data_IF_078851318449
#
_entry.id   IF_078851318449
#
_cell.length_a   1.000
_cell.length_b   1.000
_cell.length_c   1.000
_cell.angle_alpha   90.00
_cell.angle_beta   90.00
_cell.angle_gamma   90.00
#
_symmetry.space_group_name_H-M   'P 1'
#
loop_
_entity.id
_entity.type
_entity.pdbx_description
1 polymer ?
#
# COMPACT_ATOMS: atom_id res chain seq x y z
N UNK A 1 -9.39 8.76 10.39
CA UNK A 1 -9.03 8.08 11.14
C UNK A 1 -8.66 8.22 12.38
N UNK A 2 -9.99 8.30 13.33
CA UNK A 2 -9.85 8.47 14.57
C UNK A 2 -10.47 7.60 15.59
N UNK A 3 -10.68 6.11 14.79
CA UNK A 3 -10.92 4.89 15.36
C UNK A 3 -9.64 3.95 15.64
N UNK A 4 -8.73 3.76 15.10
CA UNK A 4 -7.47 2.67 15.69
C UNK A 4 -7.56 2.95 16.68
N UNK A 5 -6.91 1.56 17.52
CA UNK A 5 -6.06 2.03 18.61
C UNK A 5 -4.91 2.46 18.84
N UNK A 6 -4.29 3.14 19.58
CA UNK A 6 -2.96 3.45 19.53
C UNK A 6 -2.15 1.78 19.30
N UNK A 7 -1.21 2.46 18.58
CA UNK A 7 -0.59 1.41 17.77
C UNK A 7 -0.54 0.61 16.49
N UNK A 8 -1.77 1.13 16.30
CA UNK A 8 -2.45 0.07 14.76
C UNK A 8 -2.62 1.25 14.06
N UNK A 9 -2.40 2.10 13.98
CA UNK A 9 -2.92 3.12 13.24
C UNK A 9 -1.67 3.31 11.89
N UNK A 10 -0.41 3.24 11.91
CA UNK A 10 0.29 2.72 10.96
C UNK A 10 -0.23 2.15 9.69
N UNK A 11 -1.06 0.75 10.49
CA UNK A 11 -1.13 -0.06 9.04
C UNK A 11 -2.65 0.14 8.29
N UNK A 12 -3.38 1.20 9.52
CA UNK A 12 -4.96 1.53 8.99
C UNK A 12 -4.40 2.73 8.19
N UNK A 13 -3.84 3.42 8.30
CA UNK A 13 -2.91 4.75 8.01
C UNK A 13 -2.53 4.47 6.56
N UNK A 14 -1.71 3.41 6.26
CA UNK A 14 -0.88 3.34 5.11
C UNK A 14 -2.16 2.36 3.89
N UNK A 15 -3.24 1.32 4.25
CA UNK A 15 -4.13 0.50 4.07
C UNK A 15 -4.94 1.71 3.23
N UNK A 16 -5.09 2.78 3.56
CA UNK A 16 -6.31 4.01 3.37
C UNK A 16 -5.30 4.87 2.69
N UNK A 17 -3.90 5.39 2.73
CA UNK A 17 -3.46 6.14 1.77
C UNK A 17 -3.03 5.03 -0.06
N UNK A 18 -3.46 3.78 0.22
CA UNK A 18 -3.14 3.32 -1.18
C UNK A 18 -4.87 3.39 -1.57
N UNK A 19 -5.39 2.91 -0.99
CA UNK A 19 -7.14 2.79 -1.91
C UNK A 19 -7.41 4.55 -1.82
N UNK A 20 -6.76 6.02 -1.75
CA UNK A 20 -7.00 7.11 -1.77
C UNK A 20 -6.19 7.01 -2.76
N UNK A 21 -4.96 7.04 -3.06
CA UNK A 21 -4.18 6.88 -4.43
C UNK A 21 -4.64 6.14 -5.66
N UNK A 22 -5.17 4.75 -5.56
CA UNK A 22 -5.91 4.38 -6.27
C UNK A 22 -7.43 5.17 -6.83
N UNK A 23 -7.70 5.44 -6.22
CA UNK A 23 -9.17 6.30 -6.50
C UNK A 23 -9.03 7.86 -7.27
N UNK A 24 -7.59 8.15 -7.28
CA UNK A 24 -6.93 9.26 -7.79
C UNK A 24 -6.66 10.50 -6.87
N UNK A 25 -7.40 10.35 -6.19
CA UNK A 25 -6.94 11.63 -4.68
C UNK A 25 -5.78 11.46 -3.38
N UNK A 26 -4.70 12.44 -4.29
CA UNK A 26 -3.30 12.23 -4.13
C UNK A 26 -3.45 13.20 -2.78
N UNK A 27 -4.50 14.15 -2.58
CA UNK A 27 -4.18 14.35 -1.52
C UNK A 27 -4.68 13.56 0.07
N UNK A 28 -5.76 13.42 -0.15
CA UNK A 28 -6.14 12.25 0.90
C UNK A 28 -4.79 11.45 1.11
N UNK A 29 -4.73 10.52 0.40
CA UNK A 29 -3.28 9.61 0.02
C UNK A 29 -1.81 10.04 0.74
N UNK A 30 -1.48 11.48 0.47
CA UNK A 30 -0.30 11.76 1.27
C UNK A 30 -0.56 12.61 2.54
N UNK A 31 -1.84 12.89 3.33
CA UNK A 31 -1.90 12.96 4.30
C UNK A 31 -2.42 12.19 4.99
N UNK A 32 -3.14 10.79 4.65
CA UNK A 32 -3.16 9.69 4.81
C UNK A 32 -1.68 8.58 5.49
N UNK A 33 -0.73 9.09 4.51
CA UNK A 33 0.16 8.54 4.67
C UNK A 33 1.77 9.28 6.18
N UNK A 34 1.29 10.54 6.00
CA UNK A 34 2.14 11.38 6.93
C UNK A 34 1.61 11.05 8.09
N UNK A 35 0.35 10.77 8.43
CA UNK A 35 -0.65 10.05 9.32
C UNK A 35 0.12 8.27 10.28
N UNK A 36 0.43 7.74 8.88
CA UNK A 36 0.94 6.40 8.79
C UNK A 36 2.30 6.75 10.06
N UNK A 37 3.49 7.77 8.99
CA UNK A 37 4.50 7.80 9.89
C UNK A 37 4.63 8.69 10.90
N UNK A 38 3.72 9.28 11.63
CA UNK A 38 3.90 9.85 12.33
C UNK A 38 3.53 8.86 13.87
N UNK A 39 2.71 7.80 13.32
CA UNK A 39 2.15 6.59 14.91
C UNK A 39 3.45 5.74 14.53
N UNK A 40 3.61 5.68 12.85
CA UNK A 40 5.16 4.56 13.10
C UNK A 40 5.79 4.88 12.29
N UNK A 41 7.20 5.75 12.05
CA UNK A 41 8.15 6.55 11.28
C UNK A 41 8.63 5.05 10.41
N UNK A 42 9.36 3.96 10.94
CA UNK A 42 9.64 2.47 10.77
C UNK A 42 8.75 1.66 9.83
N UNK A 43 7.14 2.29 9.48
CA UNK A 43 6.43 1.35 9.13
C UNK A 43 6.85 0.59 7.43
N UNK A 44 7.25 -0.46 7.19
CA UNK A 44 7.65 -0.69 6.05
C UNK A 44 7.13 -0.36 4.90
N UNK A 45 5.39 -0.86 4.89
CA UNK A 45 4.26 -0.15 4.05
C UNK A 45 3.90 1.60 3.49
N UNK A 46 4.38 1.96 4.98
CA UNK A 46 3.94 3.89 4.41
C UNK A 46 5.45 3.74 3.58
N UNK A 47 6.55 3.48 4.04
CA UNK A 47 8.17 3.83 3.55
C UNK A 47 7.71 3.43 2.12
N UNK A 48 7.57 2.49 1.77
CA UNK A 48 7.54 1.68 0.38
C UNK A 48 6.19 2.80 -0.49
N UNK A 49 4.91 2.90 0.22
CA UNK A 49 3.82 3.44 -0.42
C UNK A 49 4.59 5.28 -0.88
N UNK A 50 5.49 5.65 -0.03
CA UNK A 50 6.31 6.78 0.17
C UNK A 50 7.09 7.11 -0.74
N UNK A 51 7.21 6.42 -1.19
CA UNK A 51 8.74 5.92 -2.63
C UNK A 51 7.64 6.02 -3.76
N UNK A 52 6.87 5.37 -3.91
CA UNK A 52 5.32 5.45 -4.83
C UNK A 52 5.05 6.76 -5.44
N UNK A 53 4.52 7.31 -4.39
CA UNK A 53 3.60 8.33 -4.48
C UNK A 53 4.96 9.83 -4.86
N UNK A 54 6.27 9.57 -4.01
CA UNK A 54 7.29 10.51 -4.83
C UNK A 54 7.37 10.43 -5.94
N UNK A 55 7.45 9.36 -6.74
CA UNK A 55 8.10 9.17 -8.17
C UNK A 55 6.91 9.52 -9.06
N UNK A 56 5.55 9.85 -8.14
CA UNK A 56 4.26 10.38 -9.24
C UNK A 56 3.90 9.16 -10.19
N UNK A 57 3.87 8.21 -9.88
CA UNK A 57 3.27 7.02 -10.47
C UNK A 57 1.81 7.60 -10.98
N UNK A 58 1.06 6.91 -11.96
CA UNK A 58 -0.02 7.10 -12.47
C UNK A 58 -0.99 6.14 -11.84
N UNK A 59 -2.37 5.99 -11.04
CA UNK A 59 -3.46 5.52 -9.90
C UNK A 59 -3.15 3.98 -10.90
N UNK A 60 -3.34 4.61 -12.10
CA UNK A 60 -3.60 2.84 -12.81
C UNK A 60 -2.31 1.75 -12.89
N UNK A 61 -1.22 2.89 -12.96
CA UNK A 61 -0.14 2.03 -12.98
C UNK A 61 0.08 1.24 -11.75
N UNK A 62 0.23 1.88 -10.59
CA UNK A 62 -0.19 1.16 -9.32
C UNK A 62 -0.96 0.17 -8.60
N UNK A 63 -2.09 0.31 -9.39
CA UNK A 63 -3.71 -0.65 -9.39
C UNK A 63 -3.02 -1.69 -10.17
N UNK A 64 -2.29 -1.76 -11.64
CA UNK A 64 -2.25 -2.95 -12.17
C UNK A 64 -0.80 -3.29 -11.06
N UNK A 65 -0.03 -3.31 -11.24
CA UNK A 65 1.47 -3.61 -10.39
C UNK A 65 1.07 -4.09 -9.30
N UNK A 66 -0.13 -3.76 -8.21
CA UNK A 66 -0.43 -4.59 -6.75
C UNK A 66 -1.15 -5.79 -7.78
N UNK A 67 -2.18 -5.43 -8.71
CA UNK A 67 -2.85 -6.90 -9.07
C UNK A 67 -1.51 -7.38 -9.78
N UNK A 68 -0.79 -7.29 -10.29
CA UNK A 68 0.24 -8.50 -10.67
C UNK A 68 0.93 -8.88 -9.42
N UNK A 69 1.61 -7.73 -8.79
CA UNK A 69 2.66 -8.50 -7.67
C UNK A 69 1.82 -9.24 -6.53
N UNK A 70 0.62 -8.91 -6.22
CA UNK A 70 -0.23 -9.01 -5.20
C UNK A 70 -0.49 -11.04 -5.36
N UNK A 71 -0.30 -11.61 -6.32
CA UNK A 71 -0.63 -13.09 -6.08
C UNK A 71 0.99 -13.45 -5.93
N UNK A 72 2.15 -13.18 -6.35
CA UNK A 72 3.41 -13.36 -6.14
C UNK A 72 3.42 -12.88 -5.08
N UNK A 73 3.51 -12.15 -4.23
CA UNK A 73 3.82 -11.86 -2.82
C UNK A 73 3.31 -12.84 -2.14
N UNK A 74 1.72 -13.08 -2.54
CA UNK A 74 1.09 -14.10 -1.53
C UNK A 74 1.72 -15.60 -1.22
N UNK A 75 2.04 -16.10 -2.46
CA UNK A 75 2.68 -16.75 -2.92
C UNK A 75 3.90 -17.17 -2.15
N UNK A 76 4.88 -16.04 -2.00
CA UNK A 76 6.26 -16.23 -1.55
C UNK A 76 6.15 -16.20 0.05
N UNK A 77 5.05 -15.29 0.14
CA UNK A 77 4.59 -15.45 2.34
C UNK A 77 4.14 -16.39 2.59
N UNK A 78 2.78 -17.19 1.75
CA UNK A 78 1.94 -17.91 2.24
C UNK A 78 2.69 -19.85 1.93
N UNK A 79 3.47 -19.66 1.11
CA UNK A 79 4.20 -20.79 0.06
C UNK A 79 2.88 -21.62 -0.61
N UNK A 80 1.67 -20.49 -1.28
CA UNK A 80 0.98 -21.44 -1.86
C UNK A 80 1.83 -21.28 -3.38
N UNK A 81 1.88 -22.90 -3.65
CA UNK A 81 2.25 -22.68 -5.02
C UNK A 81 1.33 -22.39 -6.07
N UNK A 82 1.72 -21.29 -7.16
CA UNK A 82 0.93 -20.64 -7.81
C UNK A 82 0.59 -21.66 -8.82
N UNK A 83 -1.42 -22.13 -8.77
CA UNK A 83 -1.47 -22.71 -10.10
C UNK A 83 -0.58 -22.30 -10.74
N UNK A 84 -0.49 -23.53 -12.13
CA UNK A 84 0.18 -23.13 -13.33
C UNK A 84 -1.06 -22.34 -14.15
N UNK A 85 0.10 -21.54 -14.87
CA UNK A 85 -1.46 -20.41 -16.06
C UNK A 85 -1.05 -18.82 -15.39
N UNK A 86 -0.57 -18.19 -14.76
CA UNK A 86 -0.07 -16.88 -14.58
C UNK A 86 1.34 -17.02 -14.95
N UNK A 87 1.83 -17.11 -16.29
CA UNK A 87 3.28 -16.74 -16.64
C UNK A 87 2.66 -15.84 -17.82
N UNK A 88 2.47 -14.49 -17.67
CA UNK A 88 2.70 -13.37 -18.22
C UNK A 88 1.56 -13.07 -19.30
#
# INVERSE_FOLDING_TARGET
MRIAPSGYVAPIASLCAALAYESGDGALAHRALDRALEDANGYSLALLLRRVFTAGWPPASFAAMRRELHPKVCAGIFGLDLPPGHEL
#
